data_IF_267681076939
#
_entry.id   IF_267681076939
#
_cell.length_a   1.000
_cell.length_b   1.000
_cell.length_c   1.000
_cell.angle_alpha   90.00
_cell.angle_beta   90.00
_cell.angle_gamma   90.00
#
_symmetry.space_group_name_H-M   'P 1'
#
loop_
_entity.id
_entity.type
_entity.pdbx_description
1 polymer ?
#
# COMPACT_ATOMS: atom_id res chain seq x y z
N UNK A 1 -6.79 26.14 -1.70
CA UNK A 1 -6.82 24.92 -1.00
C UNK A 1 -6.12 23.75 -1.42
N UNK A 2 -5.52 22.96 -1.12
CA UNK A 2 -4.48 22.13 -1.47
C UNK A 2 -3.45 21.30 -0.03
N UNK A 3 -4.43 21.10 0.94
CA UNK A 3 -3.85 20.13 1.75
C UNK A 3 -5.08 19.71 2.47
N UNK A 4 -5.49 18.71 2.15
CA UNK A 4 -6.01 17.27 2.28
C UNK A 4 -6.06 16.01 2.03
N UNK A 5 -5.36 15.76 0.72
CA UNK A 5 -4.99 14.53 0.82
C UNK A 5 -4.17 13.95 1.10
N UNK A 6 -3.35 13.95 2.17
CA UNK A 6 -2.59 12.86 2.70
C UNK A 6 -2.77 12.52 3.83
N UNK A 7 -4.27 13.25 4.47
CA UNK A 7 -4.90 12.56 5.53
C UNK A 7 -5.43 11.12 4.49
N UNK A 8 -6.21 11.39 3.41
CA UNK A 8 -7.22 10.05 2.62
C UNK A 8 -6.14 9.14 2.23
N UNK A 9 -5.10 9.64 1.61
CA UNK A 9 -4.54 8.06 1.83
C UNK A 9 -3.97 7.12 2.41
N UNK A 10 -3.47 7.45 3.48
CA UNK A 10 -3.30 6.39 4.54
C UNK A 10 -4.31 5.58 5.13
N UNK A 11 -5.97 6.29 4.85
CA UNK A 11 -6.93 5.42 5.30
C UNK A 11 -6.93 4.42 4.33
N UNK A 12 -6.88 4.42 3.28
CA UNK A 12 -6.94 3.65 2.11
C UNK A 12 -6.33 2.01 2.40
N UNK A 13 -4.99 2.59 2.61
CA UNK A 13 -4.05 0.90 2.80
C UNK A 13 -4.57 0.56 4.13
N UNK A 14 -4.84 1.19 5.09
CA UNK A 14 -5.75 0.50 6.52
C UNK A 14 -7.40 -0.22 6.40
N UNK A 15 -7.42 0.09 5.23
CA UNK A 15 -9.02 -0.69 4.65
C UNK A 15 -8.61 -2.04 4.52
N UNK A 16 -7.16 -1.90 3.21
CA UNK A 16 -7.01 -3.36 2.98
C UNK A 16 -7.13 -4.88 4.02
N UNK A 17 -8.42 -5.80 4.25
CA UNK A 17 -7.97 -6.42 5.08
C UNK A 17 -6.89 -7.62 4.94
N UNK A 18 -6.32 -7.59 6.20
CA UNK A 18 -4.66 -8.20 6.46
C UNK A 18 -3.45 -7.32 6.32
N UNK A 19 -3.76 -5.37 5.94
CA UNK A 19 -2.54 -5.38 6.07
C UNK A 19 -2.76 -4.22 7.04
N UNK A 20 -2.47 -5.00 8.42
CA UNK A 20 -1.75 -4.11 9.70
C UNK A 20 -0.88 -3.17 9.10
N UNK A 21 -0.74 -2.30 10.82
CA UNK A 21 -0.08 -1.30 11.11
C UNK A 21 1.41 -1.67 10.38
N UNK A 22 2.07 -2.55 11.24
CA UNK A 22 3.24 -3.51 10.98
C UNK A 22 3.60 -3.38 9.43
N UNK A 23 2.79 -3.86 8.34
CA UNK A 23 2.80 -4.09 6.92
C UNK A 23 3.10 -2.44 6.34
N UNK A 24 2.03 -1.63 6.65
CA UNK A 24 1.99 -0.16 6.15
C UNK A 24 3.39 0.28 6.46
N UNK A 25 3.78 0.18 7.22
CA UNK A 25 5.02 0.91 7.75
C UNK A 25 6.10 0.31 6.91
N UNK A 26 5.66 -0.33 6.48
CA UNK A 26 7.09 -1.59 6.03
C UNK A 26 6.72 -1.06 4.40
N UNK A 27 5.82 -1.10 3.80
CA UNK A 27 5.10 -0.98 2.70
C UNK A 27 5.67 0.81 2.72
N UNK A 28 5.52 1.96 3.33
CA UNK A 28 5.84 2.79 3.45
C UNK A 28 7.66 3.55 3.21
N UNK A 29 8.11 2.41 3.88
CA UNK A 29 9.57 2.55 4.22
C UNK A 29 10.01 2.21 2.80
N UNK A 30 9.96 0.98 2.41
CA UNK A 30 9.96 0.52 1.00
C UNK A 30 9.94 1.42 -0.19
N UNK A 31 8.27 1.62 -0.25
CA UNK A 31 8.01 2.95 -1.31
C UNK A 31 8.00 4.57 -1.38
N UNK A 32 8.64 4.83 0.31
CA UNK A 32 8.07 6.30 0.41
C UNK A 32 7.20 7.01 0.37
N UNK A 33 6.10 6.39 -0.52
CA UNK A 33 4.73 6.96 -0.33
C UNK A 33 3.34 6.50 -0.94
N UNK A 34 2.85 6.65 -1.06
CA UNK A 34 1.34 5.93 -0.94
C UNK A 34 1.17 5.93 -2.65
N UNK A 35 1.64 7.04 -3.03
CA UNK A 35 1.64 7.53 -4.54
C UNK A 35 2.44 6.11 -5.52
N UNK A 36 3.31 5.69 -4.26
CA UNK A 36 4.00 4.94 -5.49
C UNK A 36 3.70 3.11 -4.95
N UNK A 37 3.09 3.12 -3.80
CA UNK A 37 2.58 1.95 -3.64
C UNK A 37 1.50 1.65 -4.35
N UNK A 38 0.80 2.64 -4.76
CA UNK A 38 -0.73 2.70 -5.72
C UNK A 38 -0.04 2.19 -7.18
N UNK A 39 1.33 2.69 -7.64
CA UNK A 39 1.59 2.76 -9.05
C UNK A 39 2.94 1.17 -9.23
N UNK A 40 3.02 0.70 -8.00
CA UNK A 40 3.99 -0.60 -7.70
C UNK A 40 3.28 -1.90 -8.51
N UNK A 41 3.70 -2.38 -8.63
CA UNK A 41 3.16 -4.08 -9.46
C UNK A 41 3.35 -5.13 -8.75
N UNK A 42 2.50 -5.81 -8.24
CA UNK A 42 2.19 -6.80 -7.60
C UNK A 42 3.21 -7.61 -7.24
N UNK A 43 4.41 -7.84 -7.79
CA UNK A 43 6.36 -7.90 -7.93
C UNK A 43 6.73 -7.19 -6.82
N UNK A 44 6.84 -6.07 -7.43
CA UNK A 44 7.64 -5.12 -5.96
C UNK A 44 6.77 -5.18 -5.12
N UNK A 45 5.45 -4.93 -4.78
CA UNK A 45 4.89 -4.72 -3.41
C UNK A 45 4.78 -6.53 -2.51
N UNK A 46 4.78 -7.69 -3.33
CA UNK A 46 5.74 -9.34 -2.36
C UNK A 46 7.39 -9.18 -2.61
N UNK A 47 7.62 -7.83 -2.90
CA UNK A 47 9.60 -8.04 -1.92
C UNK A 47 9.51 -7.50 -1.33
N UNK A 48 8.55 -6.66 -0.49
CA UNK A 48 8.36 -5.97 0.97
C UNK A 48 8.27 -7.05 1.80
N UNK A 49 9.04 -6.86 3.09
CA UNK A 49 9.14 -8.22 3.92
C UNK A 49 7.42 -8.46 4.16
N UNK A 50 6.83 -9.30 4.48
CA UNK A 50 5.65 -9.62 5.11
C UNK A 50 4.37 -8.92 4.61
N UNK A 51 5.03 -8.83 3.01
CA UNK A 51 3.36 -8.46 2.47
C UNK A 51 4.04 -9.63 1.06
N UNK A 52 3.03 -11.24 1.14
CA UNK A 52 3.88 -11.86 0.30
C UNK A 52 2.67 -11.64 -0.90
N UNK A 53 2.69 -12.53 -1.85
CA UNK A 53 2.41 -12.85 -3.37
C UNK A 53 0.77 -12.48 -3.31
N UNK A 54 0.19 -13.07 -1.84
CA UNK A 54 -1.55 -13.27 -2.07
C UNK A 54 -1.97 -11.43 -1.42
N UNK A 55 -1.06 -10.90 -0.51
CA UNK A 55 -1.75 -9.62 -0.48
C UNK A 55 -1.61 -8.46 -0.94
N UNK A 56 -0.12 -9.11 -1.45
CA UNK A 56 0.37 -7.45 -2.80
C UNK A 56 -0.51 -7.71 -3.91
N UNK A 57 -1.43 -8.75 -4.37
CA UNK A 57 -2.40 -9.00 -5.17
C UNK A 57 -3.45 -8.05 -4.74
N UNK A 58 -4.13 -8.47 -3.47
CA UNK A 58 -5.33 -7.75 -3.39
C UNK A 58 -4.74 -6.43 -2.86
N UNK A 59 -3.49 -5.77 -2.40
CA UNK A 59 -3.13 -4.21 -2.73
C UNK A 59 -3.66 -3.60 -3.94
N UNK A 60 -3.01 -4.44 -5.21
CA UNK A 60 -2.85 -4.22 -6.42
C UNK A 60 -4.27 -4.12 -6.72
N UNK A 61 -4.97 -4.98 -6.93
CA UNK A 61 -6.60 -5.40 -7.37
C UNK A 61 -7.21 -3.79 -6.62
N UNK A 62 -7.15 -3.72 -5.08
CA UNK A 62 -7.84 -2.68 -4.44
C UNK A 62 -7.60 -1.35 -5.14
N UNK A 63 -6.21 -0.89 -5.61
CA UNK A 63 -5.69 0.44 -6.28
C UNK A 63 -6.39 0.60 -8.13
N UNK A 64 -6.39 -0.80 -8.35
CA UNK A 64 -6.86 -0.98 -9.60
C UNK A 64 -8.03 -1.95 -9.69
N UNK A 65 -9.39 -1.95 -9.78
CA UNK A 65 -10.68 -2.30 -10.54
C UNK A 65 -10.47 -2.61 -11.44
#
# INVERSE_FOLDING_TARGET
RKQRSSQLNRSRLDEIPGLGFQRQKQLLAHFNSIDYIRNASVKQLAEVPGIGLRLSKEIYHYFHP
#
